data_IF_015528492145
#
_entry.id   IF_015528492145
#
_cell.length_a   1.000
_cell.length_b   1.000
_cell.length_c   1.000
_cell.angle_alpha   90.00
_cell.angle_beta   90.00
_cell.angle_gamma   90.00
#
_symmetry.space_group_name_H-M   'P 1'
#
loop_
_entity.id
_entity.type
_entity.pdbx_description
1 polymer ?
#
# COMPACT_ATOMS: atom_id res chain seq x y z
N UNK A 1 -15.93 -13.12 9.99
CA UNK A 1 -16.04 -11.84 8.85
C UNK A 1 -15.71 -11.88 7.60
N UNK A 2 -16.24 -10.68 7.11
CA UNK A 2 -16.11 -10.81 5.26
C UNK A 2 -15.07 -9.60 5.07
N UNK A 3 -14.09 -9.79 5.14
CA UNK A 3 -12.84 -8.50 4.12
C UNK A 3 -13.07 -8.22 3.15
N UNK A 4 -13.93 -6.61 2.65
CA UNK A 4 -14.51 -6.58 2.03
C UNK A 4 -13.67 -6.02 1.27
N UNK A 5 -11.98 -5.01 1.99
CA UNK A 5 -11.28 -4.04 1.37
C UNK A 5 -10.48 -4.01 2.66
N UNK A 6 -9.14 -2.94 2.41
CA UNK A 6 -8.14 -2.90 3.13
C UNK A 6 -7.80 -1.34 2.42
N UNK A 7 -7.23 -0.48 3.12
CA UNK A 7 -6.71 0.81 3.34
C UNK A 7 -5.23 0.70 3.40
N UNK A 8 -4.24 1.16 2.89
CA UNK A 8 -2.62 1.36 2.71
C UNK A 8 -2.15 2.72 2.38
N UNK A 9 -1.04 3.07 3.10
CA UNK A 9 -0.24 4.42 3.51
C UNK A 9 0.75 4.36 2.95
N UNK A 10 0.77 5.01 1.21
CA UNK A 10 2.22 4.64 0.28
C UNK A 10 2.11 6.11 -0.43
N UNK A 11 3.84 6.08 -0.56
CA UNK A 11 4.07 7.51 -0.76
C UNK A 11 5.39 6.92 -2.00
N UNK A 12 5.45 8.08 -2.69
CA UNK A 12 6.52 7.72 -3.74
C UNK A 12 8.27 7.26 -3.04
N UNK A 13 8.45 7.32 -1.76
CA UNK A 13 10.06 6.93 -1.10
C UNK A 13 8.92 6.61 0.41
N UNK A 14 9.50 5.43 0.92
CA UNK A 14 9.28 5.34 2.23
C UNK A 14 9.59 6.05 3.68
N UNK A 15 8.73 5.98 4.56
CA UNK A 15 8.96 6.33 6.12
C UNK A 15 8.38 7.90 6.17
N UNK A 16 8.76 8.79 6.85
CA UNK A 16 8.21 10.13 7.39
C UNK A 16 9.22 11.52 7.04
N UNK A 17 8.93 12.30 6.88
CA UNK A 17 9.77 13.16 7.62
C UNK A 17 9.54 14.90 8.33
N UNK A 18 9.85 15.62 9.35
CA UNK A 18 9.06 16.44 9.96
C UNK A 18 9.45 17.47 8.68
N UNK A 19 8.79 18.73 9.12
CA UNK A 19 8.75 19.99 8.57
C UNK A 19 9.80 20.94 9.43
N UNK A 20 11.28 21.38 9.39
CA UNK A 20 12.27 21.74 9.67
C UNK A 20 12.21 23.50 9.24
N UNK A 21 11.93 24.43 9.47
CA UNK A 21 12.44 25.92 8.63
C UNK A 21 13.50 26.27 8.39
N UNK A 22 13.56 26.43 7.50
CA UNK A 22 14.81 26.38 6.30
C UNK A 22 15.25 25.50 5.64
N UNK A 23 14.87 24.22 6.01
CA UNK A 23 15.41 22.77 5.26
C UNK A 23 14.47 22.62 3.97
N UNK A 24 14.85 22.12 2.97
CA UNK A 24 14.22 21.21 2.01
C UNK A 24 13.72 19.80 2.29
N UNK A 25 12.27 20.08 1.87
CA UNK A 25 11.79 18.73 1.68
C UNK A 25 12.47 17.22 1.10
N UNK A 26 12.60 16.39 1.27
CA UNK A 26 12.73 15.42 0.41
C UNK A 26 11.50 15.07 -0.40
N UNK A 27 11.63 15.03 -1.82
CA UNK A 27 10.44 14.79 -2.73
C UNK A 27 9.81 13.41 -2.56
N UNK A 28 8.49 13.31 -2.36
CA UNK A 28 7.92 11.88 -2.13
C UNK A 28 7.99 11.18 -1.07
N UNK A 29 8.61 11.72 0.24
CA UNK A 29 8.10 11.11 1.73
C UNK A 29 7.55 11.86 2.42
N UNK A 30 6.55 11.30 3.07
CA UNK A 30 5.27 12.11 3.71
C UNK A 30 5.27 12.75 4.82
N UNK A 31 5.07 14.15 5.09
CA UNK A 31 5.45 14.84 6.41
C UNK A 31 4.55 14.24 7.47
N UNK A 32 3.70 13.29 7.27
CA UNK A 32 2.32 13.14 8.26
C UNK A 32 2.87 11.56 9.07
N UNK A 33 2.42 10.70 8.77
CA UNK A 33 2.36 9.38 9.11
C UNK A 33 3.34 8.54 8.48
N UNK A 34 4.25 7.62 8.35
CA UNK A 34 5.06 7.10 7.52
C UNK A 34 4.40 6.13 6.65
N UNK A 35 4.65 6.57 5.26
CA UNK A 35 4.04 5.32 4.23
C UNK A 35 5.15 4.58 3.83
N UNK A 36 4.59 2.87 3.27
CA UNK A 36 5.56 2.09 2.56
C UNK A 36 5.84 3.41 0.98
N UNK A 37 7.11 2.44 0.28
CA UNK A 37 7.47 3.03 -0.82
C UNK A 37 6.44 2.82 -2.39
N UNK A 38 7.11 3.06 -3.20
CA UNK A 38 5.77 2.86 -5.07
C UNK A 38 6.82 1.00 -4.84
N UNK A 39 7.88 1.22 -4.78
CA UNK A 39 8.71 -0.34 -4.92
C UNK A 39 7.92 -1.12 -4.22
N UNK A 40 7.60 -0.91 -3.04
CA UNK A 40 6.97 -1.45 -1.95
C UNK A 40 5.37 -1.92 -2.43
N UNK A 41 4.85 -0.88 -2.98
CA UNK A 41 3.44 -0.67 -3.32
C UNK A 41 3.45 -1.54 -4.40
N UNK A 42 3.63 -1.96 -5.25
CA UNK A 42 2.88 -2.46 -6.40
C UNK A 42 3.70 -3.69 -6.11
N UNK A 43 4.31 -4.74 -5.80
CA UNK A 43 3.86 -6.03 -5.46
C UNK A 43 2.85 -6.46 -4.53
N UNK A 44 2.49 -5.70 -3.31
CA UNK A 44 1.67 -5.49 -2.79
C UNK A 44 0.28 -5.57 -2.95
N UNK A 45 -0.14 -4.90 -4.38
CA UNK A 45 -1.53 -4.69 -4.89
C UNK A 45 -1.47 -5.59 -5.92
N UNK A 46 -0.10 -6.36 -6.35
CA UNK A 46 -0.15 -7.59 -7.03
C UNK A 46 -0.51 -8.68 -6.08
N UNK A 47 -0.20 -8.55 -5.00
CA UNK A 47 -0.28 -9.74 -4.14
C UNK A 47 -1.85 -9.74 -3.43
N UNK A 48 -2.63 -8.78 -3.73
CA UNK A 48 -3.48 -8.28 -3.05
C UNK A 48 -4.42 -8.96 -4.12
N UNK A 49 -4.18 -8.52 -5.32
CA UNK A 49 -5.15 -8.85 -6.82
C UNK A 49 -4.84 -10.31 -6.76
N UNK A 50 -4.14 -11.15 -7.12
CA UNK A 50 -3.78 -12.59 -6.41
C UNK A 50 -4.87 -13.17 -5.46
N UNK A 51 -4.85 -12.80 -4.40
CA UNK A 51 -5.36 -13.00 -3.10
C UNK A 51 -6.51 -13.04 -3.60
N UNK A 52 -7.67 -11.79 -3.79
CA UNK A 52 -8.91 -11.84 -4.57
C UNK A 52 -9.39 -13.19 -5.72
N UNK A 53 -8.19 -12.91 -7.01
CA UNK A 53 -8.10 -14.01 -8.07
C UNK A 53 -8.38 -15.38 -6.94
N UNK A 54 -7.25 -16.21 -6.71
CA UNK A 54 -7.50 -17.19 -6.05
C UNK A 54 -9.10 -17.32 -4.91
N UNK A 55 -9.25 -16.49 -4.12
CA UNK A 55 -10.49 -16.86 -3.25
C UNK A 55 -11.78 -17.04 -4.44
N UNK A 56 -12.07 -16.18 -5.56
CA UNK A 56 -12.64 -16.19 -6.49
C UNK A 56 -12.71 -17.32 -7.27
N UNK A 57 -11.77 -18.19 -7.41
CA UNK A 57 -11.51 -19.41 -8.10
C UNK A 57 -12.10 -20.68 -7.37
N UNK A 58 -11.98 -20.72 -5.92
CA UNK A 58 -12.84 -21.54 -4.58
C UNK A 58 -14.46 -21.38 -5.22
N UNK A 59 -14.75 -20.32 -5.46
CA UNK A 59 -16.24 -20.39 -5.32
C UNK A 59 -16.74 -20.43 -6.53
N UNK A 60 -15.96 -20.91 -7.44
CA UNK A 60 -16.17 -21.27 -9.18
C UNK A 60 -16.47 -22.66 -9.51
N UNK A 61 -15.84 -23.53 -8.45
CA UNK A 61 -15.97 -25.09 -8.38
C UNK A 61 -17.52 -24.93 -8.11
N UNK A 62 -18.15 -26.25 -8.83
CA UNK A 62 -19.24 -26.54 -8.32
C UNK A 62 -19.00 -27.50 -7.39
N UNK A 63 -19.74 -27.63 -6.40
CA UNK A 63 -20.07 -28.70 -5.08
C UNK A 63 -20.12 -29.93 -5.16
#
# INVERSE_FOLDING_TARGET
>A
ARIIGVMVESNLREGRQDIVAGAPLAHGVSVTDACISIEQTLPLLQELAQAVRSRRALRASPA
#
